data_IF_655657427040
#
_entry.id   IF_655657427040
#
_cell.length_a   1.000
_cell.length_b   1.000
_cell.length_c   1.000
_cell.angle_alpha   90.00
_cell.angle_beta   90.00
_cell.angle_gamma   90.00
#
_symmetry.space_group_name_H-M   'P 1'
#
loop_
_entity.id
_entity.type
_entity.pdbx_description
1 polymer ?
#
# COMPACT_ATOMS: atom_id res chain seq x y z
N UNK A 1 15.83 -7.38 2.69
CA UNK A 1 14.49 -6.50 2.08
C UNK A 1 13.90 -5.90 3.27
N UNK A 2 13.69 -4.14 3.49
CA UNK A 2 12.96 -3.74 5.41
C UNK A 2 11.33 -3.19 4.70
N UNK A 3 11.22 -2.97 3.16
CA UNK A 3 9.84 -2.59 3.05
C UNK A 3 8.83 -3.20 3.43
N UNK A 4 7.77 -2.94 4.00
CA UNK A 4 6.92 -3.73 4.59
C UNK A 4 5.35 -3.25 3.46
N UNK A 5 4.54 -4.26 3.60
CA UNK A 5 3.30 -3.85 2.93
C UNK A 5 2.59 -2.84 3.44
N UNK A 6 2.87 -2.74 5.22
CA UNK A 6 2.05 -1.71 5.66
C UNK A 6 2.61 -0.36 5.57
N UNK A 7 3.79 0.31 5.22
CA UNK A 7 4.91 1.08 4.60
C UNK A 7 3.86 1.82 3.57
N UNK A 8 3.44 0.90 2.54
CA UNK A 8 3.41 0.83 1.05
C UNK A 8 1.64 1.33 1.16
N UNK A 9 0.65 0.51 2.39
CA UNK A 9 -0.33 1.34 2.27
C UNK A 9 -0.55 2.43 3.23
N UNK A 10 0.38 2.72 3.99
CA UNK A 10 0.66 4.29 4.37
C UNK A 10 0.46 5.52 3.58
N UNK A 11 1.83 4.74 2.46
CA UNK A 11 2.61 5.61 1.22
C UNK A 11 0.84 5.90 0.39
N UNK A 12 0.19 4.82 0.59
CA UNK A 12 -0.75 5.30 -0.68
C UNK A 12 -1.82 5.87 -0.16
N UNK A 13 -2.59 5.91 1.12
CA UNK A 13 -3.42 6.63 2.18
C UNK A 13 -2.97 7.77 2.10
N UNK A 14 -1.73 8.29 2.43
CA UNK A 14 -1.86 9.64 2.86
C UNK A 14 -2.05 10.32 1.64
N UNK A 15 -1.06 9.75 0.41
CA UNK A 15 -1.22 10.40 -1.09
C UNK A 15 -2.53 10.52 -1.64
N UNK A 16 -3.88 9.48 -1.40
CA UNK A 16 -4.99 9.83 -1.43
C UNK A 16 -5.42 10.81 -0.29
N UNK A 17 -5.26 10.55 0.61
CA UNK A 17 -6.05 11.80 1.31
C UNK A 17 -5.07 13.02 1.57
N UNK A 18 -4.35 13.12 1.12
CA UNK A 18 -3.33 14.60 1.05
C UNK A 18 -3.13 14.60 2.86
N UNK A 19 -2.76 14.12 3.73
CA UNK A 19 -2.66 14.39 5.18
C UNK A 19 -1.91 12.56 5.97
N UNK A 20 -1.04 13.35 6.93
CA UNK A 20 -0.68 11.97 7.52
C UNK A 20 -2.43 11.79 8.90
N UNK A 21 -2.84 12.59 8.84
CA UNK A 21 -3.85 12.84 9.58
C UNK A 21 -5.02 12.20 9.60
N UNK A 22 -5.44 12.50 7.81
CA UNK A 22 -6.75 11.73 7.16
C UNK A 22 -6.48 10.24 7.37
N UNK A 23 -5.50 9.94 7.01
CA UNK A 23 -4.49 8.68 6.55
C UNK A 23 -4.92 7.79 8.20
N UNK A 24 -4.39 8.17 9.11
CA UNK A 24 -4.53 7.59 10.27
C UNK A 24 -6.06 7.18 10.38
N UNK A 25 -6.87 8.58 10.55
CA UNK A 25 -8.25 8.27 10.49
C UNK A 25 -8.77 6.67 9.45
N UNK A 26 -8.36 6.64 8.45
CA UNK A 26 -9.02 5.19 7.83
C UNK A 26 -8.10 4.28 7.80
N UNK A 27 -7.00 3.97 8.10
CA UNK A 27 -6.04 3.13 8.35
C UNK A 27 -6.15 2.45 10.04
N UNK A 28 -7.18 3.51 10.78
CA UNK A 28 -6.95 2.92 12.19
C UNK A 28 -5.91 2.82 12.80
N UNK A 29 -5.33 3.88 12.55
CA UNK A 29 -3.62 4.32 13.45
C UNK A 29 -3.96 5.35 13.62
N UNK A 30 -2.34 5.93 14.87
CA UNK A 30 -2.16 6.92 15.12
C UNK A 30 -1.63 7.71 14.47
N UNK A 31 -1.72 8.91 14.13
CA UNK A 31 -0.82 9.93 14.09
C UNK A 31 0.84 9.78 13.63
N UNK A 32 1.06 9.31 14.80
CA UNK A 32 2.79 9.22 14.91
C UNK A 32 3.01 8.08 14.30
N UNK A 33 2.03 6.47 14.39
CA UNK A 33 2.06 5.65 13.99
C UNK A 33 2.21 5.66 12.35
N UNK A 34 1.77 6.63 11.36
CA UNK A 34 1.55 6.44 10.06
C UNK A 34 2.90 7.62 9.81
N UNK A 35 2.87 8.48 10.38
CA UNK A 35 4.56 9.47 10.32
C UNK A 35 5.95 8.60 10.59
N UNK A 36 5.67 7.79 11.26
CA UNK A 36 6.64 6.84 11.27
C UNK A 36 7.13 6.07 10.33
N UNK A 37 5.64 4.98 9.98
CA UNK A 37 5.79 4.35 8.49
C UNK A 37 6.13 4.95 7.36
N UNK A 38 5.35 6.15 7.08
CA UNK A 38 5.99 6.66 5.99
C UNK A 38 7.66 7.12 6.01
N UNK A 39 7.96 7.75 7.17
CA UNK A 39 9.58 8.26 7.18
C UNK A 39 10.51 7.32 7.23
N UNK A 40 10.07 5.95 7.87
CA UNK A 40 10.95 4.55 7.59
C UNK A 40 11.16 4.20 6.20
N UNK A 41 9.63 4.61 5.26
CA UNK A 41 9.72 4.08 3.95
C UNK A 41 11.36 4.82 3.18
N UNK A 42 10.35 6.15 3.10
CA UNK A 42 11.55 6.85 2.81
C UNK A 42 13.16 6.96 3.31
N UNK A 43 13.30 6.38 4.68
CA UNK A 43 14.64 6.05 4.78
C UNK A 43 15.15 4.88 4.25
N UNK A 44 14.31 4.16 4.13
CA UNK A 44 14.64 3.21 3.44
C UNK A 44 15.18 2.92 1.35
N UNK A 45 13.94 3.55 0.92
CA UNK A 45 14.29 3.84 -0.57
C UNK A 45 15.58 5.36 -0.47
N UNK A 46 15.85 5.57 0.64
CA UNK A 46 16.79 6.72 0.31
C UNK A 46 16.13 8.05 -0.59
N UNK A 47 15.27 8.28 -0.56
CA UNK A 47 14.49 9.49 -0.96
C UNK A 47 12.66 9.62 -0.41
N UNK A 48 12.74 11.67 -0.35
CA UNK A 48 11.34 11.93 -0.14
C UNK A 48 10.30 11.39 -1.28
N UNK A 49 9.06 11.03 -0.72
CA UNK A 49 7.91 10.68 -1.89
C UNK A 49 7.01 11.82 -1.53
N UNK A 50 7.36 13.06 -0.57
CA UNK A 50 6.17 14.09 -0.60
C UNK A 50 6.72 15.03 -0.41
N UNK A 51 6.24 16.34 -0.99
CA UNK A 51 6.78 17.12 -0.94
C UNK A 51 5.50 18.33 -0.02
N UNK A 52 6.20 19.41 0.65
CA UNK A 52 4.80 19.97 1.89
C UNK A 52 4.91 21.11 0.81
N UNK A 53 3.66 21.39 0.68
CA UNK A 53 3.29 22.33 0.12
C UNK A 53 2.10 23.38 1.42
N UNK A 54 2.40 24.16 2.06
CA UNK A 54 1.14 24.84 2.95
C UNK A 54 1.16 23.62 4.12
N UNK A 55 0.19 23.25 4.31
CA UNK A 55 -0.46 22.08 5.32
C UNK A 55 -0.53 20.98 4.54
N UNK A 56 -0.34 20.81 3.66
CA UNK A 56 -0.21 19.25 2.87
C UNK A 56 0.52 18.86 2.27
N UNK A 57 0.58 17.43 2.31
CA UNK A 57 1.70 16.69 1.07
C UNK A 57 1.57 16.32 0.30
N UNK A 58 2.06 16.67 -0.77
CA UNK A 58 1.91 16.53 -2.03
C UNK A 58 2.82 15.27 -2.66
N UNK A 59 2.26 14.71 -3.61
CA UNK A 59 3.59 13.76 -3.97
C UNK A 59 4.22 14.09 -4.87
N UNK A 60 5.36 13.89 -4.84
CA UNK A 60 6.50 14.79 -5.75
C UNK A 60 7.06 13.29 -6.73
N UNK A 61 8.28 13.57 -7.64
CA UNK A 61 8.41 13.18 -8.94
C UNK A 61 8.74 10.81 -8.14
N UNK A 62 9.52 11.32 -7.09
CA UNK A 62 9.73 9.95 -6.27
C UNK A 62 8.33 9.07 -6.10
N UNK A 63 7.37 9.88 -5.41
CA UNK A 63 6.72 9.74 -5.25
C UNK A 63 5.72 8.59 -6.33
N UNK A 64 5.34 9.73 -7.66
CA UNK A 64 4.75 9.21 -8.59
C UNK A 64 5.92 8.13 -9.23
N UNK A 65 7.01 8.08 -9.28
CA UNK A 65 7.23 6.26 -9.54
C UNK A 65 7.05 5.48 -8.85
N UNK A 66 6.80 5.05 -7.68
CA UNK A 66 6.74 4.42 -6.32
C UNK A 66 4.86 4.21 -6.46
N UNK A 67 4.32 4.86 -6.84
CA UNK A 67 2.66 4.73 -6.77
C UNK A 67 2.27 3.52 -7.97
N UNK A 68 2.79 3.42 -8.83
CA UNK A 68 2.09 2.61 -9.43
C UNK A 68 2.37 1.23 -9.30
N UNK A 69 3.85 1.12 -8.68
CA UNK A 69 4.36 -0.18 -8.30
C UNK A 69 3.97 -0.93 -6.57
N UNK A 70 3.50 0.20 -6.12
CA UNK A 70 2.58 -0.20 -4.35
C UNK A 70 1.56 -0.33 -4.54
N UNK A 71 0.77 0.34 -5.61
CA UNK A 71 -0.59 -0.55 -6.10
C UNK A 71 -0.68 -1.71 -6.26
N UNK A 72 0.15 -2.08 -7.32
CA UNK A 72 0.28 -3.40 -7.90
C UNK A 72 1.07 -4.60 -7.10
N UNK A 73 1.61 -4.03 -5.73
CA UNK A 73 2.23 -4.97 -4.95
C UNK A 73 0.87 -5.16 -3.94
N UNK A 74 -0.20 -4.20 -3.22
CA UNK A 74 -1.16 -3.74 -2.51
C UNK A 74 -1.97 -5.42 -3.32
N UNK A 75 -2.57 -5.06 -4.71
CA UNK A 75 -3.30 -5.53 -5.61
C UNK A 75 -2.86 -6.93 -4.94
N UNK A 76 -1.82 -7.62 -5.21
CA UNK A 76 -1.43 -8.52 -5.51
C UNK A 76 -1.67 -9.29 -3.77
N UNK A 77 -1.23 -8.74 -2.88
CA UNK A 77 -1.75 -9.18 -1.49
C UNK A 77 -2.82 -9.42 -1.35
N UNK A 78 -3.98 -8.65 -1.47
CA UNK A 78 -4.90 -8.67 -1.27
C UNK A 78 -5.59 -10.09 -2.28
N UNK A 79 -5.38 -9.98 -2.96
CA UNK A 79 -5.51 -11.25 -4.26
C UNK A 79 -5.00 -12.20 -3.33
N UNK A 80 -4.32 -12.63 -2.51
CA UNK A 80 -3.10 -13.53 -1.71
C UNK A 80 -4.31 -13.53 -0.55
N UNK A 81 -4.85 -12.78 0.14
CA UNK A 81 -5.42 -13.32 1.54
C UNK A 81 -7.28 -13.68 1.00
N UNK A 82 -7.53 -13.43 -0.16
CA UNK A 82 -8.88 -13.34 -0.63
C UNK A 82 -8.59 -14.95 -1.49
N UNK A 83 -7.84 -15.64 -1.32
CA UNK A 83 -7.47 -16.58 -2.20
C UNK A 83 -8.24 -17.99 -1.88
N UNK A 84 -8.16 -17.67 -0.43
CA UNK A 84 -8.73 -19.35 0.56
C UNK A 84 -9.63 -18.65 1.40
N UNK A 85 -10.10 -17.64 0.37
CA UNK A 85 -11.27 -16.93 2.01
C UNK A 85 -12.49 -17.24 1.20
N UNK A 86 -12.94 -17.92 0.27
CA UNK A 86 -13.73 -18.53 -0.87
C UNK A 86 -14.56 -19.75 0.16
N UNK A 87 -15.63 -19.62 0.43
CA UNK A 87 -16.38 -20.53 0.17
C UNK A 87 -16.03 -21.96 -0.79
N UNK A 88 -16.00 -22.00 -0.31
CA UNK A 88 -15.88 -23.07 -0.90
C UNK A 88 -15.72 -23.09 -2.51
N UNK A 89 -16.33 -22.62 -2.26
CA UNK A 89 -16.42 -22.41 -3.42
C UNK A 89 -15.37 -22.45 -3.51
N UNK A 90 -15.49 -21.90 -3.94
CA UNK A 90 -14.30 -21.86 -5.66
C UNK A 90 -13.54 -22.67 -5.05
N UNK A 91 -13.05 -22.88 -4.45
CA UNK A 91 -12.21 -23.69 -4.59
C UNK A 91 -12.42 -24.46 -5.79
N UNK A 92 -13.25 -24.58 -6.05
CA UNK A 92 -13.22 -25.30 -6.92
C UNK A 92 -12.90 -24.81 -7.86
N UNK A 93 -11.97 -24.60 -7.71
CA UNK A 93 -11.63 -24.83 -8.14
C UNK A 93 -11.14 -24.51 -8.93
N UNK A 94 -11.17 -23.87 -8.67
CA UNK A 94 -10.62 -24.52 -9.47
C UNK A 94 -10.42 -24.15 -9.86
N UNK A 95 -10.20 -24.09 -10.38
CA UNK A 95 -10.01 -23.91 -10.96
C UNK A 95 -9.73 -23.47 -11.27
N UNK A 96 -9.75 -23.23 -11.24
CA UNK A 96 -9.23 -23.18 -11.99
C UNK A 96 -9.31 -22.53 -12.76
N UNK A 97 -8.76 -22.35 -12.55
CA UNK A 97 -8.12 -22.02 -13.01
C UNK A 97 -7.76 -21.30 -12.89
N UNK A 98 -7.40 -21.66 -13.08
CA UNK A 98 -6.70 -21.84 -13.45
C UNK A 98 -6.41 -21.72 -13.48
N UNK A 99 -6.20 -21.65 -13.29
CA UNK A 99 -5.06 -21.85 -13.72
C UNK A 99 -4.83 -21.91 -13.63
N UNK A 100 -4.87 -21.70 -13.65
CA UNK A 100 -4.40 -21.57 -14.05
C UNK A 100 -3.94 -21.36 -13.90
N UNK A 101 -3.80 -21.02 -13.76
CA UNK A 101 -3.32 -21.42 -13.92
C UNK A 101 -3.20 -20.94 -13.67
N UNK A 102 -2.56 -20.65 -13.58
CA UNK A 102 -2.17 -20.91 -13.38
C UNK A 102 -1.58 -20.74 -12.99
N UNK A 103 -1.21 -20.47 -13.10
CA UNK A 103 -1.17 -20.97 -13.71
C UNK A 103 -1.05 -21.12 -13.43
#
# INVERSE_FOLDING_TARGET
MHITLRQLEVFTEVLKSGSTTQASVVLALSQSAVSAALADLEGQLGVQLFDRVGKRLVINEHGRLLYPKALALLEQAGEIEQLFRHDGGALRIAASSTIGNYM
#
